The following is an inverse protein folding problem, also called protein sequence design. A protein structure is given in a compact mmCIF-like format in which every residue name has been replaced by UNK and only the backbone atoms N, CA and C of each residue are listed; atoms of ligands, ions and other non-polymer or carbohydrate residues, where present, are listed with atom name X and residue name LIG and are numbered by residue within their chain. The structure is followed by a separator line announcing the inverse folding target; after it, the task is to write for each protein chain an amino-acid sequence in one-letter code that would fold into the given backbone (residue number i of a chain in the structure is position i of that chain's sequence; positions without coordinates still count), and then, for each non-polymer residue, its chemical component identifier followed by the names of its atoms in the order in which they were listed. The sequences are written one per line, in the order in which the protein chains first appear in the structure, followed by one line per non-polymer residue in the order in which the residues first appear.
data_IF_268531218893
#
_entry.id   IF_268531218893
#
_cell.length_a   1.000
_cell.length_b   1.000
_cell.length_c   1.000
_cell.angle_alpha   90.00
_cell.angle_beta   90.00
_cell.angle_gamma   90.00
#
_symmetry.space_group_name_H-M   'P 1'
#
loop_
_entity.id
_entity.type
_entity.pdbx_description
1 polymer ?
#
# COMPACT_ATOMS: atom_id res chain seq x y z
N UNK A 1 25.72 -43.40 -26.46
CA UNK A 1 26.49 -44.90 -26.93
C UNK A 1 27.75 -44.44 -27.86
N UNK A 2 28.80 -45.53 -27.37
CA UNK A 2 30.27 -45.05 -28.14
C UNK A 2 30.10 -45.48 -29.55
N UNK A 3 31.09 -44.68 -30.09
CA UNK A 3 31.78 -45.57 -30.84
C UNK A 3 33.16 -44.40 -31.41
N UNK A 4 34.69 -45.08 -31.44
CA UNK A 4 35.91 -44.88 -31.87
C UNK A 4 35.58 -44.66 -33.25
N UNK A 5 36.73 -44.22 -33.74
CA UNK A 5 37.82 -44.63 -34.49
C UNK A 5 38.56 -43.66 -35.77
N UNK A 6 40.47 -43.94 -35.25
CA UNK A 6 41.46 -43.61 -35.90
C UNK A 6 41.53 -43.17 -37.38
N UNK A 7 42.59 -41.82 -37.53
CA UNK A 7 43.30 -42.25 -38.67
C UNK A 7 44.34 -41.12 -38.55
N UNK A 8 45.82 -41.34 -38.49
CA UNK A 8 46.85 -40.53 -39.37
C UNK A 8 47.29 -39.65 -38.80
N UNK A 9 48.81 -39.71 -38.29
CA UNK A 9 49.92 -38.68 -38.54
C UNK A 9 50.52 -39.01 -40.29
N UNK A 10 51.33 -37.10 -40.52
CA UNK A 10 52.45 -38.11 -40.41
C UNK A 10 53.68 -36.81 -39.68
N UNK A 11 55.37 -37.47 -39.90
CA UNK A 11 56.09 -36.65 -39.17
C UNK A 11 56.76 -35.40 -39.42
N UNK A 12 56.86 -34.36 -38.83
CA UNK A 12 57.80 -33.74 -39.25
C UNK A 12 59.39 -33.42 -38.20
N UNK A 13 60.37 -34.21 -38.50
CA UNK A 13 61.41 -33.57 -37.58
C UNK A 13 61.98 -32.23 -38.02
N UNK A 14 62.54 -31.76 -36.98
CA UNK A 14 63.18 -30.19 -37.23
C UNK A 14 63.28 -29.93 -35.54
N UNK A 15 64.90 -29.48 -35.82
CA UNK A 15 66.04 -28.96 -34.38
C UNK A 15 65.81 -28.74 -33.11
N UNK A 16 66.77 -29.81 -32.80
CA UNK A 16 67.81 -29.50 -31.38
C UNK A 16 68.18 -28.23 -31.48
N UNK A 17 67.73 -27.27 -30.69
CA UNK A 17 68.21 -25.79 -29.97
C UNK A 17 68.86 -26.14 -28.47
N UNK A 18 70.21 -25.83 -28.54
CA UNK A 18 70.97 -26.21 -27.53
C UNK A 18 70.66 -25.09 -26.28
N UNK A 19 69.86 -24.79 -25.93
CA UNK A 19 69.08 -24.01 -24.46
C UNK A 19 70.19 -23.90 -23.34
N UNK A 20 70.91 -23.02 -23.56
CA UNK A 20 72.35 -22.50 -22.80
C UNK A 20 71.18 -22.11 -21.64
N UNK A 21 71.56 -22.61 -20.37
CA UNK A 21 70.92 -22.03 -19.42
C UNK A 21 71.47 -21.07 -18.68
N UNK A 22 71.36 -19.78 -18.56
CA UNK A 22 72.48 -18.57 -18.31
C UNK A 22 71.04 -18.89 -17.52
N UNK A 23 71.66 -18.92 -16.20
CA UNK A 23 71.60 -18.69 -15.35
C UNK A 23 71.52 -16.90 -14.41
N UNK A 24 70.07 -16.13 -15.03
CA UNK A 24 70.08 -14.96 -14.41
C UNK A 24 69.84 -14.84 -12.73
N UNK A 25 70.72 -14.42 -12.30
CA UNK A 25 71.10 -14.57 -11.07
C UNK A 25 70.01 -13.04 -10.68
N UNK A 26 68.81 -13.58 -11.00
CA UNK A 26 67.99 -12.24 -10.47
C UNK A 26 68.32 -11.99 -9.13
N UNK A 27 69.15 -10.72 -8.95
CA UNK A 27 69.29 -10.05 -7.44
C UNK A 27 67.93 -10.00 -6.75
N UNK A 28 67.33 -10.62 -6.09
CA UNK A 28 66.37 -10.73 -4.98
C UNK A 28 66.62 -9.39 -3.83
N UNK A 29 66.49 -8.07 -4.81
CA UNK A 29 66.61 -7.13 -3.52
C UNK A 29 65.32 -7.40 -2.35
N UNK A 30 66.15 -7.29 -1.17
CA UNK A 30 65.31 -8.08 0.14
C UNK A 30 64.34 -6.63 -0.09
N UNK A 31 63.63 -6.32 -0.55
CA UNK A 31 62.46 -5.29 -0.30
C UNK A 31 61.46 -6.12 1.11
N UNK A 32 61.55 -6.62 1.99
CA UNK A 32 60.89 -7.16 3.09
C UNK A 32 60.54 -6.42 4.20
N UNK A 33 60.98 -4.97 3.64
CA UNK A 33 60.22 -3.86 4.59
C UNK A 33 58.05 -3.42 4.28
N UNK A 34 57.43 -4.46 4.67
CA UNK A 34 56.10 -4.16 4.70
C UNK A 34 55.39 -3.20 5.62
N UNK A 35 55.21 -2.49 4.94
CA UNK A 35 53.82 -1.52 6.13
C UNK A 35 52.71 -0.90 5.32
N UNK A 36 51.82 -0.99 6.69
CA UNK A 36 50.44 -0.23 6.27
C UNK A 36 50.79 0.90 6.55
N UNK A 37 50.33 2.08 6.12
CA UNK A 37 50.28 3.24 6.10
C UNK A 37 48.51 4.25 6.06
N UNK A 38 47.95 4.62 7.13
CA UNK A 38 46.77 5.09 6.64
C UNK A 38 46.47 6.85 6.93
N UNK A 39 46.29 7.71 6.25
CA UNK A 39 46.53 9.47 6.39
C UNK A 39 44.59 9.80 6.86
N UNK A 40 44.60 10.30 7.61
CA UNK A 40 42.64 10.99 8.07
C UNK A 40 43.27 12.13 8.64
N UNK A 41 42.42 12.80 7.78
CA UNK A 41 42.35 13.82 8.33
C UNK A 41 41.38 14.42 9.37
N UNK A 42 41.27 15.64 9.84
CA UNK A 42 40.10 15.64 10.64
C UNK A 42 38.22 16.07 10.50
N UNK A 43 38.56 16.32 8.94
CA UNK A 43 37.12 16.34 8.05
C UNK A 43 37.17 15.40 7.39
N UNK A 44 36.11 15.37 6.42
CA UNK A 44 36.17 14.91 5.11
C UNK A 44 36.65 15.41 4.16
N UNK A 45 37.64 16.38 4.14
CA UNK A 45 38.90 16.95 3.35
C UNK A 45 39.83 17.19 4.51
N UNK A 46 40.65 17.04 3.84
CA UNK A 46 42.27 17.55 3.77
C UNK A 46 42.62 19.14 3.31
N UNK A 47 42.86 19.80 4.68
CA UNK A 47 43.10 21.56 3.93
C UNK A 47 44.35 21.75 4.37
N UNK A 48 44.92 22.78 3.56
CA UNK A 48 46.36 23.65 3.97
C UNK A 48 46.50 24.34 5.38
N UNK A 49 47.46 24.19 5.46
CA UNK A 49 48.33 23.70 7.22
C UNK A 49 47.38 23.14 8.15
N UNK A 50 46.58 22.43 8.02
CA UNK A 50 45.31 21.51 8.56
C UNK A 50 46.26 20.21 9.28
N UNK A 51 45.98 19.45 10.64
CA UNK A 51 46.49 18.20 10.77
C UNK A 51 46.17 16.95 10.19
N UNK A 52 47.04 16.19 10.11
CA UNK A 52 46.39 15.20 9.32
C UNK A 52 47.03 13.69 10.72
N UNK A 53 46.56 13.09 10.80
CA UNK A 53 46.54 11.78 11.76
C UNK A 53 47.40 10.98 10.94
N UNK A 54 47.93 10.17 11.11
CA UNK A 54 49.07 9.41 10.73
C UNK A 54 48.95 7.73 11.49
N UNK A 55 48.62 6.61 10.75
CA UNK A 55 48.73 5.61 11.71
C UNK A 55 49.68 4.95 10.82
N UNK A 56 50.52 3.68 11.03
CA UNK A 56 51.48 2.85 10.83
C UNK A 56 51.87 2.09 11.60
N UNK A 57 51.53 0.74 10.43
CA UNK A 57 51.51 -0.42 11.05
C UNK A 57 52.75 -0.91 10.43
N UNK A 58 54.14 -1.57 11.38
CA UNK A 58 54.92 -2.41 10.49
C UNK A 58 55.21 -3.60 10.25
N UNK A 59 55.39 -4.62 9.98
CA UNK A 59 55.82 -5.68 9.79
C UNK A 59 56.71 -6.48 9.18
N UNK A 60 57.40 -7.18 9.27
CA UNK A 60 58.86 -8.07 8.45
C UNK A 60 58.35 -9.66 8.13
N UNK A 61 58.88 -10.17 7.99
CA UNK A 61 58.80 -11.45 7.26
C UNK A 61 60.16 -12.36 7.49
N UNK A 62 61.20 -11.70 7.55
CA UNK A 62 62.44 -12.37 7.13
C UNK A 62 63.89 -12.04 8.35
N UNK A 63 63.62 -10.71 8.66
CA UNK A 63 64.79 -9.25 9.40
C UNK A 63 64.25 -9.39 10.61
N UNK A 64 64.78 -9.18 11.83
CA UNK A 64 64.84 -7.89 12.48
C UNK A 64 65.26 -6.51 12.46
N UNK A 65 64.32 -5.53 12.79
CA UNK A 65 64.49 -4.40 12.33
C UNK A 65 64.14 -3.41 13.28
N UNK A 66 65.11 -2.65 13.72
CA UNK A 66 65.31 -1.53 15.10
C UNK A 66 65.25 0.23 13.89
N UNK A 67 63.93 0.50 14.42
CA UNK A 67 63.25 1.73 14.20
C UNK A 67 63.69 2.78 14.58
N UNK A 68 64.52 3.54 14.28
CA UNK A 68 65.05 5.00 15.45
C UNK A 68 64.06 6.32 14.39
N UNK A 69 64.00 6.08 13.28
CA UNK A 69 63.02 7.31 12.84
C UNK A 69 62.30 6.95 11.58
N UNK A 70 61.15 7.64 12.21
CA UNK A 70 60.34 7.78 10.75
C UNK A 70 59.92 9.06 10.26
N UNK A 71 59.95 9.34 9.05
CA UNK A 71 59.51 10.69 8.19
C UNK A 71 58.31 10.51 7.42
N UNK A 72 57.21 11.05 7.63
CA UNK A 72 56.10 10.91 6.09
C UNK A 72 56.44 12.17 5.43
N UNK A 73 57.07 12.06 4.06
CA UNK A 73 57.29 13.30 3.02
C UNK A 73 56.91 13.58 2.11
N UNK A 74 56.51 14.27 1.47
CA UNK A 74 56.12 14.82 -0.03
C UNK A 74 57.16 14.78 -1.13
N UNK A 75 57.05 13.80 -1.92
CA UNK A 75 58.15 13.62 -2.38
C UNK A 75 58.17 14.78 -3.65
N UNK A 76 57.34 15.32 -3.73
CA UNK A 76 56.77 16.53 -5.16
C UNK A 76 57.58 17.39 -4.14
N UNK A 77 57.40 18.39 -3.58
CA UNK A 77 57.77 19.67 -2.74
C UNK A 77 59.43 19.14 -2.00
N UNK A 78 59.51 18.09 -1.74
CA UNK A 78 60.48 17.49 -0.65
C UNK A 78 60.41 17.92 0.92
N UNK A 79 59.08 18.49 1.27
CA UNK A 79 58.69 18.82 2.20
C UNK A 79 57.98 18.08 3.58
N UNK A 80 58.60 18.02 4.18
CA UNK A 80 58.21 16.65 5.83
C UNK A 80 57.30 17.02 6.43
N UNK A 81 56.29 16.33 6.26
CA UNK A 81 54.76 16.18 6.58
C UNK A 81 54.63 15.92 8.17
N UNK A 82 55.29 15.11 8.63
CA UNK A 82 55.34 14.33 9.91
C UNK A 82 56.47 13.59 10.10
N UNK A 83 56.87 13.47 11.32
CA UNK A 83 58.98 13.11 11.83
C UNK A 83 57.86 12.70 12.91
N UNK A 84 58.85 11.59 13.59
CA UNK A 84 58.97 10.75 14.71
C UNK A 84 60.66 10.20 15.20
N UNK A 85 61.19 10.63 15.78
CA UNK A 85 62.62 10.48 16.09
C UNK A 85 62.59 9.61 17.45
N UNK A 86 63.86 9.31 17.55
CA UNK A 86 64.52 8.23 19.00
C UNK A 86 63.56 7.08 19.30
N UNK A 87 62.71 7.16 18.32
CA UNK A 87 61.71 5.66 18.34
C UNK A 87 62.46 4.46 18.81
N UNK A 88 61.90 3.71 19.73
CA UNK A 88 62.41 2.17 20.04
C UNK A 88 61.96 1.43 20.01
N UNK A 89 61.58 1.15 18.25
CA UNK A 89 60.55 0.34 18.08
C UNK A 89 61.53 -1.20 17.18
N UNK A 90 61.52 -2.06 18.03
CA UNK A 90 62.07 -3.33 17.31
C UNK A 90 60.69 -4.19 16.54
N UNK A 91 60.84 -4.74 15.49
CA UNK A 91 60.12 -5.15 14.82
C UNK A 91 60.77 -6.44 14.16
N UNK A 92 60.16 -8.04 14.34
CA UNK A 92 60.70 -9.15 14.13
C UNK A 92 59.47 -9.56 13.61
N UNK A 93 59.95 -10.83 12.61
CA UNK A 93 59.07 -11.82 12.08
C UNK A 93 58.07 -12.25 12.79
N UNK A 94 57.75 -12.21 13.78
CA UNK A 94 57.00 -12.78 15.32
C UNK A 94 55.89 -11.17 15.95
N UNK A 95 56.40 -10.21 15.42
CA UNK A 95 56.33 -8.94 16.05
C UNK A 95 56.17 -7.83 15.05
N UNK A 96 54.96 -7.36 15.30
CA UNK A 96 54.62 -6.18 14.46
C UNK A 96 54.37 -4.98 15.68
N UNK A 97 55.39 -3.60 14.81
CA UNK A 97 54.88 -2.64 15.41
C UNK A 97 53.71 -1.46 14.96
N UNK A 98 53.08 -0.80 15.92
CA UNK A 98 52.13 0.28 15.43
C UNK A 98 53.07 1.58 15.85
N UNK A 99 52.31 2.75 15.08
CA UNK A 99 52.92 4.18 15.63
C UNK A 99 51.94 5.24 15.03
N UNK A 100 51.24 5.93 15.79
CA UNK A 100 50.39 6.82 15.23
C UNK A 100 51.56 8.17 15.57
N UNK A 101 51.33 9.14 14.37
CA UNK A 101 51.64 10.18 14.34
C UNK A 101 50.94 11.58 14.09
N UNK A 102 50.97 12.74 14.44
CA UNK A 102 50.47 14.25 14.26
C UNK A 102 51.27 14.69 12.94
N UNK A 103 50.85 15.17 12.11
CA UNK A 103 51.63 15.76 10.84
C UNK A 103 50.99 17.31 10.57
N UNK A 104 51.68 18.12 10.00
CA UNK A 104 50.97 19.37 9.38
C UNK A 104 51.02 19.18 7.57
N UNK A 105 50.05 19.46 7.58
CA UNK A 105 50.00 19.16 5.58
C UNK A 105 50.65 21.34 5.37
N UNK A 106 51.42 21.22 4.55
CA UNK A 106 52.03 21.81 3.59
C UNK A 106 50.94 23.25 2.54
N UNK A 107 51.22 24.39 3.18
CA UNK A 107 50.19 25.07 2.21
C UNK A 107 50.24 24.51 0.43
N UNK A 108 48.89 24.75 0.79
CA UNK A 108 48.28 24.12 -0.87
C UNK A 108 48.41 25.18 -2.29
N UNK A 109 49.64 25.34 -2.95
CA UNK A 109 48.95 26.39 -4.30
C UNK A 109 47.52 25.20 -4.65
N UNK A 110 46.77 26.03 -5.04
CA UNK A 110 45.21 25.82 -5.49
C UNK A 110 45.31 24.12 -5.79
N UNK A 111 44.56 23.51 -5.54
CA UNK A 111 43.62 21.83 -6.46
C UNK A 111 44.86 21.06 -5.92
N UNK A 112 45.60 20.43 -5.48
CA UNK A 112 46.98 20.24 -5.24
C UNK A 112 46.79 18.03 -4.81
N UNK A 113 47.52 17.49 -5.29
CA UNK A 113 47.57 16.26 -4.70
C UNK A 113 49.17 16.24 -4.13
N UNK A 114 49.14 15.70 -2.38
CA UNK A 114 50.46 15.50 -2.03
C UNK A 114 50.74 14.16 -3.07
N UNK A 115 52.24 13.66 -2.80
CA UNK A 115 52.68 12.47 -3.03
C UNK A 115 53.30 12.49 -1.61
N UNK A 116 53.11 11.01 -1.00
CA UNK A 116 53.63 11.06 0.64
C UNK A 116 54.11 9.50 0.69
N UNK A 117 55.63 9.55 1.18
CA UNK A 117 56.05 8.93 1.10
C UNK A 117 56.39 8.37 2.79
N UNK A 118 56.33 7.15 3.33
CA UNK A 118 57.13 7.06 4.69
C UNK A 118 58.50 6.87 4.32
N UNK A 119 59.19 7.30 5.08
CA UNK A 119 60.84 6.89 4.87
C UNK A 119 61.48 6.74 6.40
N UNK A 120 62.26 5.41 6.40
CA UNK A 120 62.70 5.04 7.48
C UNK A 120 63.98 5.25 7.84
N UNK A 121 64.51 5.54 8.78
CA UNK A 121 65.74 5.19 9.64
C UNK A 121 65.85 4.10 10.63
N UNK A 122 66.96 3.28 10.28
CA UNK A 122 67.00 1.74 10.91
C UNK A 122 68.07 1.00 11.29
N UNK A 123 68.43 0.38 12.26
CA UNK A 123 69.33 -0.87 11.72
C UNK A 123 68.85 -2.32 12.13
N UNK A 124 69.40 -3.20 11.41
CA UNK A 124 69.00 -4.53 11.52
C UNK A 124 69.56 -4.91 12.18
N UNK A 125 68.52 -5.89 13.02
CA UNK A 125 69.23 -6.70 14.18
C UNK A 125 70.16 -8.13 13.90
N UNK A 126 70.61 -8.55 13.92
CA UNK A 126 71.03 -10.44 14.38
C UNK A 126 69.85 -10.80 15.47
N UNK A 127 70.39 -12.00 15.82
CA UNK A 127 69.48 -13.45 16.19
C UNK A 127 69.79 -13.09 17.84
N UNK A 128 70.76 -12.04 18.41
CA UNK A 128 70.60 -11.65 19.29
C UNK A 128 70.14 -10.25 19.99
N UNK A 129 69.36 -9.86 18.70
CA UNK A 129 68.67 -8.06 18.90
C UNK A 129 69.67 -7.17 19.06
N UNK A 130 71.16 -7.47 18.55
CA UNK A 130 71.96 -6.34 18.46
C UNK A 130 72.02 -5.61 16.63
N UNK A 131 72.35 -4.54 16.58
CA UNK A 131 72.14 -3.74 15.62
C UNK A 131 73.73 -4.01 14.47
N UNK A 132 73.52 -4.72 13.62
CA UNK A 132 74.23 -4.86 12.31
C UNK A 132 74.74 -3.83 11.65
N UNK A 133 75.40 -3.35 11.55
CA UNK A 133 76.45 -2.41 10.18
C UNK A 133 75.92 -1.32 10.52
N UNK A 134 75.66 -0.14 9.39
CA UNK A 134 75.45 1.50 9.94
C UNK A 134 73.83 1.86 9.54
N UNK A 135 73.65 2.59 10.10
CA UNK A 135 72.29 3.09 10.31
C UNK A 135 71.89 3.13 8.42
N UNK A 136 70.66 2.86 8.36
CA UNK A 136 70.03 2.97 6.92
C UNK A 136 68.95 3.90 6.87
N UNK A 137 68.67 4.78 5.89
CA UNK A 137 67.42 5.02 5.56
C UNK A 137 66.97 5.13 4.27
N UNK A 138 65.85 4.75 3.92
CA UNK A 138 65.30 4.53 3.03
C UNK A 138 63.47 4.91 2.53
N UNK A 139 62.70 4.94 1.49
CA UNK A 139 61.55 5.42 1.48
C UNK A 139 60.69 4.61 0.88
N UNK A 140 59.21 4.35 1.18
CA UNK A 140 58.57 3.66 0.78
C UNK A 140 58.59 3.98 -1.00
N UNK A 141 58.44 2.88 -1.36
CA UNK A 141 58.53 3.06 -3.23
C UNK A 141 57.23 3.74 -4.11
N UNK A 142 56.18 3.67 -2.99
CA UNK A 142 54.61 3.86 -3.55
C UNK A 142 54.10 5.14 -3.03
N UNK A 143 53.98 6.06 -3.56
CA UNK A 143 53.31 7.13 -3.29
C UNK A 143 51.92 7.33 -2.45
N UNK A 144 51.29 7.89 -1.53
CA UNK A 144 50.25 7.69 -1.79
C UNK A 144 49.45 9.39 -2.00
N UNK A 145 48.58 9.40 -2.98
CA UNK A 145 48.02 10.67 -3.19
C UNK A 145 47.47 11.03 -2.08
N UNK A 146 46.87 12.22 -1.54
CA UNK A 146 46.42 12.94 -0.63
C UNK A 146 46.01 14.55 -0.92
N UNK A 147 45.23 14.46 -1.74
CA UNK A 147 44.15 15.81 -2.21
C UNK A 147 44.16 16.91 -0.88
N UNK A 148 44.86 18.35 -1.41
CA UNK A 148 44.68 19.12 0.20
C UNK A 148 43.94 20.27 -1.09
N UNK A 149 42.91 20.68 -0.44
CA UNK A 149 42.29 21.69 -0.68
C UNK A 149 42.65 23.32 -0.13
N UNK A 150 42.52 24.48 -0.17
CA UNK A 150 42.59 25.75 0.29
C UNK A 150 41.50 26.06 1.21
N UNK A 151 41.72 26.57 2.28
CA UNK A 151 40.99 26.62 3.35
C UNK A 151 39.82 27.56 2.70
N UNK A 152 40.19 29.01 2.07
CA UNK A 152 39.35 29.31 1.67
C UNK A 152 38.25 29.26 0.76
N UNK A 153 38.67 28.11 -0.34
CA UNK A 153 38.07 26.94 -1.28
C UNK A 153 36.77 26.35 -0.63
N UNK A 154 37.21 25.91 0.58
CA UNK A 154 36.29 24.49 1.21
C UNK A 154 35.35 25.59 1.70
N UNK A 155 33.45 25.06 1.23
CA UNK A 155 32.83 25.22 1.75
C UNK A 155 32.08 24.62 3.20
N UNK A 156 32.36 23.14 2.99
CA UNK A 156 31.90 22.49 4.63
C UNK A 156 33.38 21.67 4.43
N UNK A 157 33.21 21.12 6.07
CA UNK A 157 34.85 20.22 6.16
C UNK A 157 33.80 18.74 6.91
N UNK A 158 32.06 18.50 7.23
CA UNK A 158 31.12 17.59 7.02
C UNK A 158 30.25 17.92 7.02
N UNK A 159 28.99 16.74 7.00
CA UNK A 159 27.88 17.16 6.41
C UNK A 159 27.05 17.95 7.10
N UNK A 160 27.28 18.15 8.32
CA UNK A 160 26.84 19.14 8.72
C UNK A 160 26.85 20.41 9.15
N UNK A 161 27.85 20.95 8.08
CA UNK A 161 28.21 22.38 8.18
C UNK A 161 27.86 22.84 6.66
N UNK A 162 26.58 21.70 6.20
CA UNK A 162 26.03 22.59 4.72
C UNK A 162 24.25 22.22 5.55
N UNK A 163 23.61 22.56 3.98
CA UNK A 163 22.36 22.94 4.62
C UNK A 163 21.31 21.10 4.78
N UNK A 164 20.68 21.10 5.12
CA UNK A 164 19.86 19.53 5.40
C UNK A 164 19.53 18.73 4.13
N UNK A 165 19.25 19.12 3.20
CA UNK A 165 19.31 18.81 2.18
C UNK A 165 20.59 18.29 1.25
N UNK A 166 21.73 18.79 1.79
CA UNK A 166 23.03 18.54 1.20
C UNK A 166 23.87 17.67 1.98
N UNK A 167 25.26 17.49 1.43
CA UNK A 167 26.19 16.92 1.83
C UNK A 167 27.52 17.15 1.43
N UNK A 168 28.07 17.21 2.07
CA UNK A 168 29.91 17.41 1.89
C UNK A 168 30.50 17.04 1.03
N UNK A 169 30.91 16.83 0.20
CA UNK A 169 31.68 16.15 -1.02
C UNK A 169 33.62 16.50 -1.58
N UNK A 170 34.07 16.82 -1.23
CA UNK A 170 35.38 16.96 -1.72
C UNK A 170 35.28 18.55 -0.93
N UNK A 171 34.96 18.82 -0.22
CA UNK A 171 34.75 20.74 1.08
C UNK A 171 33.74 20.86 0.02
N UNK A 172 33.04 20.80 -1.04
CA UNK A 172 31.42 21.71 -1.01
C UNK A 172 30.70 20.89 -0.42
N UNK A 173 29.50 21.82 -0.18
CA UNK A 173 27.91 21.34 -0.42
C UNK A 173 27.58 21.12 -1.93
N UNK A 174 26.90 20.00 -1.71
CA UNK A 174 26.38 19.14 -3.00
C UNK A 174 24.41 18.87 -2.49
N UNK A 175 23.87 18.73 -3.26
CA UNK A 175 22.49 18.90 -3.23
C UNK A 175 22.74 17.04 -3.07
N UNK A 176 21.94 16.32 -1.72
CA UNK A 176 21.72 14.96 -1.44
C UNK A 176 20.23 14.73 -2.42
N UNK A 177 20.52 13.16 -3.46
CA UNK A 177 19.45 12.88 -4.39
C UNK A 177 19.14 11.52 -3.64
N UNK A 178 18.44 11.69 -3.12
CA UNK A 178 17.49 9.96 -2.43
C UNK A 178 16.77 9.52 -3.63
N UNK A 179 16.50 8.05 -3.08
CA UNK A 179 15.83 7.52 -3.91
C UNK A 179 14.41 7.53 -4.73
N UNK A 180 13.47 6.74 -5.24
CA UNK A 180 12.66 7.16 -5.71
C UNK A 180 10.94 6.79 -4.37
N UNK A 181 11.79 6.45 -3.34
CA UNK A 181 10.81 6.23 -2.58
C UNK A 181 11.39 6.46 -1.02
N UNK A 182 12.00 7.75 -1.23
CA UNK A 182 12.67 8.34 0.27
C UNK A 182 12.57 9.77 0.04
N UNK A 183 12.88 10.27 1.37
CA UNK A 183 12.95 11.75 1.40
C UNK A 183 13.98 12.41 2.34
N UNK A 184 14.41 13.03 2.37
CA UNK A 184 16.08 13.80 2.97
C UNK A 184 15.37 14.11 4.55
N UNK A 185 16.17 13.96 5.00
CA UNK A 185 16.05 14.44 6.67
C UNK A 185 17.26 14.01 7.27
N UNK A 186 17.64 15.12 8.14
CA UNK A 186 18.75 15.01 8.97
C UNK A 186 20.49 14.58 7.97
N UNK A 187 20.24 15.08 6.88
CA UNK A 187 21.36 15.28 5.82
C UNK A 187 21.53 13.13 5.40
N UNK A 188 20.52 12.46 5.48
CA UNK A 188 19.85 11.11 5.52
C UNK A 188 19.01 11.15 4.49
N UNK A 189 18.84 9.82 3.80
CA UNK A 189 17.18 9.49 2.72
C UNK A 189 16.73 8.46 3.97
N UNK A 190 15.52 8.92 3.98
CA UNK A 190 14.82 8.32 4.80
C UNK A 190 13.66 7.56 3.90
N UNK A 191 13.36 6.19 3.99
CA UNK A 191 12.33 5.36 3.35
C UNK A 191 10.53 6.35 3.60
N UNK A 192 10.16 6.92 2.98
CA UNK A 192 8.70 6.89 3.25
C UNK A 192 7.99 5.81 3.81
N UNK A 193 6.71 6.33 4.47
CA UNK A 193 6.13 4.79 5.17
C UNK A 193 5.31 4.05 3.97
N UNK A 194 4.99 4.67 2.78
CA UNK A 194 4.86 4.04 1.65
C UNK A 194 5.14 3.89 0.17
N UNK A 195 5.45 3.50 -0.76
CA UNK A 195 5.42 4.12 -2.16
C UNK A 195 4.86 3.36 -2.93
N UNK A 196 4.16 1.98 -2.69
CA UNK A 196 3.49 1.44 -3.36
C UNK A 196 2.17 0.51 -2.34
N UNK A 197 0.56 0.92 -2.75
CA UNK A 197 -0.38 0.46 -2.17
C UNK A 197 -0.50 -1.41 -1.59
N UNK A 198 0.21 -1.74 -2.36
CA UNK A 198 1.06 -2.94 -1.96
C UNK A 198 1.73 -3.64 -0.53
N UNK A 199 2.57 -2.18 -0.29
CA UNK A 199 2.81 -2.21 1.05
C UNK A 199 2.34 -2.12 2.33
N UNK A 200 0.76 -1.45 2.10
CA UNK A 200 -0.23 -1.51 2.90
C UNK A 200 -0.94 -3.03 3.04
N UNK A 201 -1.54 -2.84 4.44
CA UNK A 201 -2.85 -3.69 4.61
C UNK A 201 -3.82 -3.50 3.62
N UNK A 202 -4.53 -4.53 3.50
CA UNK A 202 -5.87 -4.69 2.61
C UNK A 202 -6.96 -4.01 2.47
N UNK A 203 -7.33 -3.26 3.52
CA UNK A 203 -8.00 -2.26 3.71
C UNK A 203 -7.42 -1.02 3.66
N UNK A 204 -6.64 -0.63 3.06
CA UNK A 204 -5.57 0.69 3.17
C UNK A 204 -4.53 0.98 2.08
N UNK A 205 -4.78 1.56 1.37
CA UNK A 205 -4.28 2.60 0.10
C UNK A 205 -2.83 3.26 0.34
N UNK A 206 -2.04 3.20 -0.60
CA UNK A 206 -0.84 4.32 -0.38
C UNK A 206 -1.41 5.76 -1.13
N UNK A 207 -0.97 6.38 -0.10
CA UNK A 207 -1.78 7.74 -0.57
C UNK A 207 -0.83 8.93 0.67
N UNK A 208 -0.02 10.03 -0.23
CA UNK A 208 0.96 10.96 0.33
C UNK A 208 1.91 10.21 1.04
N UNK A 209 2.67 9.00 0.81
CA UNK A 209 3.05 8.52 1.38
C UNK A 209 2.78 7.70 2.32
N UNK A 210 1.85 7.57 3.20
CA UNK A 210 1.11 7.13 4.40
C UNK A 210 0.38 5.67 3.71
N UNK A 211 0.45 4.83 4.81
CA UNK A 211 -0.69 4.54 4.80
C UNK A 211 -1.98 4.41 5.26
N UNK A 212 -2.86 5.19 4.70
CA UNK A 212 -4.05 5.73 4.52
C UNK A 212 -5.29 4.13 4.65
N UNK A 213 -6.78 4.53 5.22
CA UNK A 213 -7.49 3.73 5.13
C UNK A 213 -8.29 3.85 4.01
N UNK A 214 -8.55 2.65 3.11
CA UNK A 214 -9.56 2.86 2.11
C UNK A 214 -10.93 3.38 2.44
N UNK A 215 -11.55 4.42 2.25
CA UNK A 215 -13.03 4.81 2.52
C UNK A 215 -14.02 4.21 1.21
N UNK A 216 -14.59 3.42 1.24
CA UNK A 216 -15.70 2.92 -0.08
C UNK A 216 -17.09 3.61 0.65
N UNK A 217 -18.13 3.74 -0.56
CA UNK A 217 -19.22 3.70 -0.42
C UNK A 217 -20.09 2.99 0.40
N UNK A 218 -21.27 3.39 0.82
CA UNK A 218 -21.82 2.29 2.06
C UNK A 218 -22.20 0.94 1.04
N UNK A 219 -22.50 1.50 -0.28
CA UNK A 219 -23.15 0.43 -1.26
C UNK A 219 -22.08 -0.47 -1.70
N UNK A 220 -21.00 -0.31 -1.20
CA UNK A 220 -19.30 -0.88 -1.45
C UNK A 220 -18.31 -1.72 -0.41
N UNK A 221 -17.66 -2.77 -0.45
CA UNK A 221 -16.92 -3.82 0.55
C UNK A 221 -15.36 -3.34 -0.10
N UNK A 222 -14.88 -3.42 0.81
CA UNK A 222 -13.67 -3.43 0.44
C UNK A 222 -12.85 -5.20 -0.28
N UNK A 223 -12.46 -5.38 -1.35
CA UNK A 223 -11.97 -6.09 -1.87
C UNK A 223 -10.64 -6.14 -2.50
N UNK A 224 -9.14 -6.95 -2.16
CA UNK A 224 -7.98 -6.87 -2.78
C UNK A 224 -7.67 -5.36 -2.71
N UNK A 225 -8.13 -4.15 -2.16
CA UNK A 225 -7.81 -2.86 -2.05
C UNK A 225 -8.18 -1.81 -2.76
N UNK A 226 -9.51 -2.70 -3.47
CA UNK A 226 -10.61 -1.80 -4.21
C UNK A 226 -12.11 -1.82 -3.56
N UNK A 227 -12.73 -1.01 -3.26
CA UNK A 227 -13.95 -0.56 -3.46
C UNK A 227 -15.04 -1.50 -4.75
N UNK A 228 -15.16 -2.63 -4.66
CA UNK A 228 -16.28 -3.22 -5.47
C UNK A 228 -17.62 -3.01 -4.51
N UNK A 229 -18.80 -3.18 -5.60
CA UNK A 229 -20.02 -2.86 -5.65
C UNK A 229 -20.74 -4.08 -4.79
N UNK A 230 -21.57 -4.11 -3.78
CA UNK A 230 -22.12 -4.99 -3.26
C UNK A 230 -23.37 -5.37 -4.02
N UNK A 231 -22.92 -6.94 -4.32
CA UNK A 231 -24.16 -7.25 -5.21
C UNK A 231 -25.75 -8.03 -4.34
N UNK A 232 -25.85 -7.15 -3.77
CA UNK A 232 -27.08 -7.52 -2.93
C UNK A 232 -28.32 -8.29 -3.71
N UNK A 233 -29.37 -8.88 -2.86
CA UNK A 233 -30.23 -9.49 -3.90
C UNK A 233 -31.49 -8.55 -4.28
N UNK A 234 -32.02 -9.02 -5.15
CA UNK A 234 -33.42 -7.54 -5.62
C UNK A 234 -34.29 -7.43 -4.23
N UNK A 235 -34.69 -8.48 -2.98
CA UNK A 235 -35.09 -7.77 -2.20
C UNK A 235 -34.42 -7.04 -0.58
N UNK A 236 -32.93 -6.76 -1.29
CA UNK A 236 -32.24 -6.02 -0.38
C UNK A 236 -31.21 -5.18 -0.81
N UNK A 237 -31.11 -4.37 -0.20
CA UNK A 237 -30.44 -3.01 -0.09
C UNK A 237 -29.15 -2.36 0.51
N UNK A 238 -28.31 -2.02 -0.09
CA UNK A 238 -26.99 -1.81 0.10
C UNK A 238 -26.91 -1.03 1.36
N UNK A 239 -26.26 -1.09 2.49
CA UNK A 239 -26.07 -0.36 4.03
C UNK A 239 -25.36 -0.76 4.81
N UNK A 240 -24.41 0.26 5.39
CA UNK A 240 -23.40 -0.03 6.21
C UNK A 240 -22.31 -1.30 5.71
N UNK A 241 -21.70 -1.34 4.38
CA UNK A 241 -21.20 -2.38 3.73
C UNK A 241 -21.81 -3.54 3.88
N UNK A 242 -22.93 -3.94 3.87
CA UNK A 242 -23.51 -5.02 4.15
C UNK A 242 -25.07 -4.78 2.94
N UNK A 243 -25.39 -6.36 2.55
CA UNK A 243 -26.31 -6.34 2.12
C UNK A 243 -27.44 -6.39 2.88
N UNK A 244 -28.80 -5.89 3.38
CA UNK A 244 -29.52 -5.43 4.31
C UNK A 244 -31.15 -6.17 3.72
N UNK A 245 -32.18 -7.03 4.23
CA UNK A 245 -33.10 -6.57 3.62
C UNK A 245 -34.04 -5.59 3.34
N UNK A 246 -35.12 -5.43 2.78
CA UNK A 246 -36.06 -4.41 2.67
C UNK A 246 -36.95 -4.96 3.44
N UNK A 247 -37.53 -4.16 4.26
CA UNK A 247 -38.42 -3.97 4.85
C UNK A 247 -39.72 -3.55 4.17
N UNK A 248 -40.78 -3.57 3.41
CA UNK A 248 -41.75 -3.61 2.75
C UNK A 248 -42.78 -3.19 3.44
N UNK A 249 -43.99 -2.51 3.25
CA UNK A 249 -45.31 -2.09 3.84
C UNK A 249 -46.25 -3.40 3.00
N UNK A 250 -47.25 -3.77 3.68
CA UNK A 250 -47.89 -4.90 3.45
C UNK A 250 -48.33 -5.01 2.21
N UNK A 251 -49.00 -3.32 1.56
CA UNK A 251 -49.29 -3.01 0.41
C UNK A 251 -48.55 -2.89 -0.53
N UNK A 252 -46.83 -3.25 -0.26
CA UNK A 252 -45.76 -3.01 -1.65
C UNK A 252 -44.89 -4.64 -1.77
N UNK A 253 -44.49 -4.82 -2.62
CA UNK A 253 -43.16 -5.65 -2.62
C UNK A 253 -42.10 -4.88 -3.43
N UNK A 254 -41.23 -5.82 -2.92
CA UNK A 254 -39.76 -5.33 -3.27
C UNK A 254 -39.28 -5.28 -5.10
N UNK A 255 -39.33 -4.39 -5.55
CA UNK A 255 -38.63 -4.36 -7.13
C UNK A 255 -37.36 -3.82 -7.08
N UNK A 256 -36.42 -4.47 -8.03
CA UNK A 256 -35.17 -3.69 -8.06
C UNK A 256 -35.00 -2.61 -6.86
N UNK A 257 -34.32 -3.42 -5.73
CA UNK A 257 -34.21 -2.84 -4.41
C UNK A 257 -35.02 -1.72 -4.14
N UNK A 258 -36.58 -1.42 -4.45
CA UNK A 258 -36.94 -0.39 -3.89
C UNK A 258 -38.54 -1.16 -3.56
N UNK A 259 -38.70 -0.56 -2.42
CA UNK A 259 -40.51 -1.00 -2.29
C UNK A 259 -41.64 -0.08 -3.12
N UNK A 260 -42.37 -1.14 -3.75
CA UNK A 260 -43.55 -0.96 -4.67
C UNK A 260 -44.69 -1.01 -4.47
N UNK A 261 -45.55 0.00 -4.65
CA UNK A 261 -46.74 -0.26 -3.84
C UNK A 261 -47.80 -0.92 -5.28
N UNK A 262 -48.38 -2.21 -4.91
CA UNK A 262 -48.66 -2.99 -5.61
C UNK A 262 -50.53 -2.60 -5.77
N UNK A 263 -50.65 -2.46 -7.37
CA UNK A 263 -51.93 -2.36 -7.96
C UNK A 263 -52.61 -3.57 -7.76
N UNK A 264 -53.59 -3.68 -7.21
CA UNK A 264 -54.40 -5.08 -7.69
C UNK A 264 -55.76 -4.51 -8.02
N UNK A 265 -56.65 -5.85 -8.91
CA UNK A 265 -57.74 -5.15 -9.87
C UNK A 265 -58.98 -5.18 -8.97
N UNK A 266 -60.03 -4.87 -9.57
CA UNK A 266 -61.03 -4.41 -9.05
C UNK A 266 -61.69 -5.48 -7.84
N UNK A 267 -62.49 -4.86 -7.02
CA UNK A 267 -62.78 -6.31 -5.67
C UNK A 267 -61.55 -6.79 -5.27
N UNK A 268 -60.26 -6.16 -5.20
CA UNK A 268 -59.22 -6.75 -4.67
C UNK A 268 -58.73 -5.67 -3.70
N UNK A 269 -57.88 -6.62 -2.52
CA UNK A 269 -57.07 -6.05 -1.82
C UNK A 269 -55.68 -6.61 -1.29
N UNK A 270 -54.66 -5.52 -1.08
CA UNK A 270 -53.28 -5.84 -0.66
C UNK A 270 -52.99 -6.50 0.40
N UNK A 271 -52.71 -7.44 0.90
CA UNK A 271 -52.21 -8.01 1.85
C UNK A 271 -51.01 -9.35 1.87
N UNK A 272 -49.37 -8.73 2.49
CA UNK A 272 -48.63 -9.71 2.35
C UNK A 272 -47.88 -9.97 1.25
N UNK A 273 -47.99 -8.51 0.37
CA UNK A 273 -47.36 -8.79 -1.17
C UNK A 273 -48.50 -9.10 -2.00
N UNK A 274 -49.62 -9.62 -1.93
CA UNK A 274 -50.12 -10.53 -2.45
C UNK A 274 -51.55 -9.98 -2.60
N UNK A 275 -52.48 -10.21 -3.76
CA UNK A 275 -53.82 -9.63 -4.09
C UNK A 275 -54.69 -10.79 -3.97
N UNK A 276 -55.81 -10.47 -2.77
CA UNK A 276 -56.89 -11.13 -2.43
C UNK A 276 -58.53 -10.91 -3.05
N UNK A 277 -58.81 -11.66 -3.43
CA UNK A 277 -60.22 -11.03 -4.06
C UNK A 277 -61.46 -10.85 -2.24
N UNK A 278 -61.59 -9.64 -2.71
CA UNK A 278 -62.79 -9.55 -1.74
C UNK A 278 -64.14 -10.24 -1.48
N UNK A 279 -63.92 -11.52 -0.29
CA UNK A 279 -65.41 -12.02 -0.37
C UNK A 279 -65.94 -11.38 1.06
N UNK A 280 -67.61 -11.23 0.09
CA UNK A 280 -68.55 -10.65 1.04
C UNK A 280 -69.21 -11.70 1.34
N UNK A 281 -69.74 -11.26 2.76
CA UNK A 281 -70.69 -12.29 3.33
C UNK A 281 -71.83 -13.06 2.63
N UNK A 282 -72.83 -13.93 2.79
CA UNK A 282 -74.14 -14.44 2.10
C UNK A 282 -75.02 -13.08 2.34
N UNK A 283 -75.15 -12.42 3.35
CA UNK A 283 -75.88 -10.81 3.39
C UNK A 283 -75.30 -9.89 2.55
N UNK A 284 -74.34 -9.43 1.55
CA UNK A 284 -73.62 -8.73 1.62
C UNK A 284 -73.80 -8.74 0.02
N UNK A 285 -73.55 -7.79 -0.69
CA UNK A 285 -73.24 -7.66 -2.43
C UNK A 285 -72.04 -6.36 -2.53
N UNK A 286 -71.26 -7.15 -3.85
CA UNK A 286 -70.17 -6.13 -4.35
C UNK A 286 -70.72 -4.95 -4.55
N UNK A 287 -70.37 -4.03 -4.01
CA UNK A 287 -70.47 -1.96 -4.55
C UNK A 287 -69.21 -1.76 -5.14
N UNK A 288 -69.53 -0.36 -5.40
CA UNK A 288 -68.37 0.13 -6.01
C UNK A 288 -67.70 0.80 -4.48
N UNK A 289 -67.68 0.59 -3.37
CA UNK A 289 -67.33 0.66 -2.12
C UNK A 289 -67.54 0.02 -1.39
N UNK A 290 -67.00 -1.46 -1.74
CA UNK A 290 -66.93 -2.58 -1.19
C UNK A 290 -68.21 -3.32 -0.79
N UNK A 291 -68.52 -4.69 0.26
CA UNK A 291 -69.22 -5.28 0.22
C UNK A 291 -70.66 -4.37 1.39
N UNK A 292 -71.54 -4.30 0.51
CA UNK A 292 -72.72 -3.70 1.01
C UNK A 292 -73.85 -4.51 1.52
N UNK A 293 -74.80 -4.08 2.60
CA UNK A 293 -75.73 -5.24 2.56
C UNK A 293 -76.61 -5.36 1.62
N UNK A 294 -77.43 -6.36 1.21
CA UNK A 294 -78.37 -6.54 0.27
C UNK A 294 -79.90 -6.26 0.79
N UNK A 295 -80.37 -5.00 0.11
CA UNK A 295 -81.34 -4.12 0.22
C UNK A 295 -82.54 -5.58 -0.31
N UNK A 296 -83.31 -6.45 0.14
CA UNK A 296 -84.80 -6.92 -0.49
C UNK A 296 -85.29 -6.28 -0.14
N UNK A 297 -86.30 -6.00 -1.51
CA UNK A 297 -87.57 -5.12 -1.93
C UNK A 297 -88.18 -5.87 -1.23
N UNK A 298 -89.78 -4.56 -1.94
CA UNK A 298 -90.63 -4.93 -0.25
C UNK A 298 -91.78 -6.14 -0.53
N UNK A 299 -91.19 -6.91 -1.20
CA UNK A 299 -92.01 -8.22 -1.33
C UNK A 299 -90.81 -9.69 -0.81
N UNK A 300 -89.65 -9.57 -0.90
CA UNK A 300 -88.20 -10.40 -0.31
C UNK A 300 -88.37 -10.07 1.16
N UNK A 301 -88.21 -11.09 1.32
CA UNK A 301 -87.11 -10.96 3.14
C UNK A 301 -85.85 -11.68 2.75
N UNK A 302 -84.74 -11.17 3.67
CA UNK A 302 -83.63 -11.88 4.03
C UNK A 302 -83.50 -13.39 4.33
N UNK A 303 -82.75 -14.30 3.81
CA UNK A 303 -82.35 -15.36 4.20
C UNK A 303 -80.89 -15.87 3.84
N UNK A 304 -80.83 -16.60 4.71
CA UNK A 304 -79.19 -17.16 4.75
C UNK A 304 -78.05 -17.41 3.54
N UNK A 305 -79.18 -17.44 2.15
CA UNK A 305 -78.84 -17.56 1.06
C UNK A 305 -79.03 -16.60 -0.06
N UNK A 306 -79.65 -15.30 0.39
CA UNK A 306 -79.71 -13.96 -0.34
C UNK A 306 -81.84 -13.74 -0.19
N UNK A 307 -82.38 -13.08 -0.64
CA UNK A 307 -83.58 -12.21 -0.68
C UNK A 307 -84.51 -13.52 -1.22
N UNK A 308 -85.17 -14.08 -0.60
CA UNK A 308 -86.45 -14.76 -1.36
C UNK A 308 -88.20 -14.17 -0.92
N UNK A 309 -88.78 -14.95 -1.65
CA UNK A 309 -90.07 -13.94 -2.24
C UNK A 309 -90.82 -14.29 -0.73
N UNK A 310 -91.53 -13.07 -0.17
CA UNK A 310 -92.53 -13.66 0.79
C UNK A 310 -93.66 -13.94 0.22
N UNK A 311 -93.95 -15.14 0.11
CA UNK A 311 -95.36 -15.93 -0.31
C UNK A 311 -96.49 -15.34 0.51
N UNK A 312 -95.95 -15.44 2.37
CA UNK A 312 -97.26 -14.98 3.14
C UNK A 312 -97.65 -13.30 3.23
N UNK A 313 -96.56 -12.57 2.98
CA UNK A 313 -97.44 -11.05 2.89
C UNK A 313 -98.20 -11.36 1.82
N UNK A 314 -97.42 -11.34 0.37
CA UNK A 314 -98.02 -11.78 -0.65
C UNK A 314 -99.72 -11.80 -0.37
N UNK A 315 -99.48 -13.44 0.03
CA UNK A 315 -101.35 -13.82 0.31
C UNK A 315 -101.86 -12.75 0.89
N UNK A 316 -101.50 -12.30 1.97
CA UNK A 316 -102.22 -11.61 3.06
C UNK A 316 -102.96 -10.16 2.10
N UNK A 317 -102.14 -9.82 1.52
CA UNK A 317 -102.50 -8.58 0.43
C UNK A 317 -103.45 -8.93 -0.32
N UNK A 318 -103.14 -10.59 -1.31
CA UNK A 318 -104.72 -10.78 -1.75
C UNK A 318 -105.75 -11.19 -1.31
N UNK A 319 -105.45 -11.30 -0.14
CA UNK A 319 -107.04 -11.65 0.83
C UNK A 319 -107.42 -10.76 1.14
N UNK A 320 -107.18 -9.36 1.24
CA UNK A 320 -107.22 -7.98 2.05
C UNK A 320 -108.16 -7.42 0.72
N UNK A 321 -107.67 -7.69 -0.70
CA UNK A 321 -108.44 -7.13 -1.97
C UNK A 321 -109.20 -8.07 -2.15
N UNK A 322 -109.53 -9.49 -1.46
CA UNK A 322 -110.84 -9.99 -2.00
C UNK A 322 -111.73 -9.91 -1.29
N UNK A 323 -111.85 -9.12 0.12
CA UNK A 323 -112.70 -8.92 0.97
C UNK A 323 -113.27 -7.43 0.89
N UNK A 324 -112.57 -6.47 -0.12
CA UNK A 324 -112.93 -5.49 -0.61
C UNK A 324 -113.28 -5.51 -1.48
N UNK A 325 -113.02 -6.14 -2.57
CA UNK A 325 -114.10 -6.46 -3.82
C UNK A 325 -115.85 -7.28 -3.52
N UNK A 326 -115.32 -7.90 -2.52
CA UNK A 326 -116.77 -8.86 -1.83
C UNK A 326 -117.44 -7.72 -1.50
N UNK A 327 -117.62 -6.75 -0.67
CA UNK A 327 -118.17 -5.49 0.08
C UNK A 327 -118.70 -4.80 -1.30
N UNK A 328 -117.57 -4.28 -2.04
CA UNK A 328 -117.80 -3.50 -3.08
C UNK A 328 -119.08 -4.63 -3.71
N UNK A 329 -119.14 -5.73 -4.33
CA UNK A 329 -120.15 -6.55 -5.03
C UNK A 329 -121.80 -6.34 -3.97
N UNK A 330 -121.00 -6.25 -2.98
CA UNK A 330 -122.60 -6.33 -2.05
C UNK A 330 -123.09 -5.20 -2.17
N UNK A 331 -122.66 -3.95 -1.72
CA UNK A 331 -122.75 -2.44 -1.86
C UNK A 331 -123.51 -2.03 -3.51
N UNK A 332 -123.04 -2.45 -4.26
CA UNK A 332 -123.75 -2.60 -5.59
C UNK A 332 -124.74 -3.45 -5.78
N UNK A 333 -125.15 -4.60 -5.20
CA UNK A 333 -126.35 -5.80 -5.40
C UNK A 333 -126.99 -4.53 -4.69
N UNK A 334 -127.32 -4.07 -3.13
CA UNK A 334 -127.86 -3.36 -2.39
C UNK A 334 -128.83 -2.35 -3.44
N UNK A 335 -127.84 -1.70 -4.18
CA UNK A 335 -128.34 -0.74 -4.72
C UNK A 335 -129.38 -0.59 -5.78
N UNK A 336 -129.13 -1.58 -6.43
CA UNK A 336 -130.16 -1.79 -7.64
C UNK A 336 -131.30 -2.55 -7.23
N UNK A 337 -131.25 -2.94 -5.78
CA UNK A 337 -132.64 -3.52 -5.88
C UNK A 337 -133.95 -2.53 -4.90
N UNK A 338 -133.57 -1.34 -5.09
CA UNK A 338 -134.50 -0.28 -4.29
C UNK A 338 -135.01 0.60 -5.39
N UNK A 339 -134.88 0.31 -6.47
CA UNK A 339 -135.61 1.19 -7.63
C UNK A 339 -136.90 1.06 -8.43
N UNK A 340 -138.17 0.04 -7.59
CA UNK A 340 -138.91 -0.47 -8.34
C UNK A 340 -140.03 -0.91 -7.39
N UNK A 341 -140.52 0.58 -6.78
CA UNK A 341 -142.06 0.94 -6.01
C UNK A 341 -142.31 2.25 -6.23
N UNK A 342 -143.13 2.56 -7.63
CA UNK A 342 -143.47 4.18 -7.23
C UNK A 342 -144.97 3.51 -8.39
N UNK A 343 -146.49 4.09 -7.70
CA UNK A 343 -147.90 3.90 -7.94
C UNK A 343 -148.17 4.72 -9.16
N UNK A 344 -149.35 4.70 -9.80
CA UNK A 344 -149.85 5.56 -11.01
C UNK A 344 -150.45 6.65 -10.27
N UNK A 345 -151.50 7.25 -10.85
CA UNK A 345 -152.22 8.36 -10.95
C UNK A 345 -152.45 8.19 -12.54
N UNK A 346 -153.71 8.69 -12.50
CA UNK A 346 -154.82 9.27 -12.37
C UNK A 346 -156.29 10.20 -13.40
N UNK A 347 -157.14 9.64 -13.56
CA UNK A 347 -157.85 10.05 -15.00
C UNK A 347 -158.06 11.78 -14.40
N UNK A 348 -158.30 12.57 -15.05
CA UNK A 348 -159.24 13.52 -15.45
C UNK A 348 -159.49 13.36 -16.96
#
# INVERSE_FOLDING_TARGET
MAFSNCANWPKLTFFFFSLSFFLLAIGMQPTSALYETRLQCPGSVCIENGEVDISLLLYHTNLSVWYTKVDYVDIIYNTTIASAKDLNLIVTPISNASLSLQGKLPPAPSGFALQIVPCFTFYLLDAEEKAIGNETWTCGKYPYSLQIFKESLVECFNTSGCRENEICTKGKCEMLSCGLCEYVDNHGCLPYGCCDSRECELDSICADHECQKLECASSQRIFNRTCIDLNCQYDEVAMNHECMPLECAEDENPTEHACVKITCGPNEYAENGQCYQVQCAPNQEMTSDGCALLECGPLAKMTDTGCRTDYATIFRWFAGFAVILGLAAFLYYKYTHQAVQAPPPGRF
#
